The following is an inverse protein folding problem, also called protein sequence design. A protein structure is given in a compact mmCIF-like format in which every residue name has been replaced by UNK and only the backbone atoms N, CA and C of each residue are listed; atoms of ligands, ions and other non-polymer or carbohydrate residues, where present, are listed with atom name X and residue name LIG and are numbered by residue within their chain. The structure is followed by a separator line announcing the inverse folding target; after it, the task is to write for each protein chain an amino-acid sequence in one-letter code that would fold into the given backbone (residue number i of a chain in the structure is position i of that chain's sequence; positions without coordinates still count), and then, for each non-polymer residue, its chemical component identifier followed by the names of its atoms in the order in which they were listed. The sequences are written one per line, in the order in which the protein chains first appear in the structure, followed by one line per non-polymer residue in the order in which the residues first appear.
data_IF_982760208913
#
_entry.id   IF_982760208913
#
_cell.length_a   1.000
_cell.length_b   1.000
_cell.length_c   1.000
_cell.angle_alpha   90.00
_cell.angle_beta   90.00
_cell.angle_gamma   90.00
#
_symmetry.space_group_name_H-M   'P 1'
#
loop_
_entity.id
_entity.type
_entity.pdbx_description
1 polymer ?
#
# COMPACT_ATOMS: atom_id res chain seq x y z
N UNK A 1 -19.61 2.08 -3.99
CA UNK A 1 -21.06 2.23 -4.11
C UNK A 1 -21.29 2.06 -5.94
N UNK A 2 -20.69 2.66 -6.30
CA UNK A 2 -20.59 2.81 -8.35
C UNK A 2 -19.80 1.52 -8.96
N UNK A 3 -19.01 1.24 -8.10
CA UNK A 3 -18.40 -0.28 -8.64
C UNK A 3 -16.82 -0.16 -9.17
N UNK A 4 -16.50 1.13 -9.02
CA UNK A 4 -15.11 1.63 -9.52
C UNK A 4 -14.07 1.02 -9.16
N UNK A 5 -14.34 0.48 -7.58
CA UNK A 5 -13.24 0.23 -6.65
C UNK A 5 -13.08 -1.21 -6.24
N UNK A 6 -12.51 -2.25 -5.99
CA UNK A 6 -12.57 -3.43 -5.26
C UNK A 6 -11.26 -3.25 -4.80
N UNK A 7 -11.69 -4.40 -3.80
CA UNK A 7 -10.89 -5.08 -2.53
C UNK A 7 -11.06 -6.52 -2.27
N UNK A 8 -10.96 -7.36 -3.42
CA UNK A 8 -11.17 -8.39 -3.50
C UNK A 8 -9.75 -9.37 -3.32
N UNK A 9 -9.45 -10.33 -3.31
CA UNK A 9 -8.12 -10.97 -3.16
C UNK A 9 -7.19 -10.66 -1.87
N UNK A 10 -6.22 -11.52 -2.19
CA UNK A 10 -5.01 -10.90 -0.72
C UNK A 10 -4.75 -10.49 -0.93
N UNK A 11 -3.98 -9.84 -2.25
CA UNK A 11 -3.33 -9.14 -2.84
C UNK A 11 -3.47 -8.11 -3.61
N UNK A 12 -3.21 -7.24 -4.34
CA UNK A 12 -3.94 -6.10 -5.14
C UNK A 12 -3.27 -6.88 -6.42
N UNK A 13 -2.06 -7.07 -6.92
CA UNK A 13 -0.87 -7.61 -7.69
C UNK A 13 -1.61 -9.11 -8.24
N UNK A 14 -2.75 -10.06 -7.64
CA UNK A 14 -3.24 -10.74 -7.98
C UNK A 14 -4.28 -10.52 -8.70
N UNK A 15 -5.33 -9.52 -8.41
CA UNK A 15 -6.39 -8.49 -9.09
C UNK A 15 -5.70 -8.06 -10.74
N UNK A 16 -4.52 -7.58 -9.95
CA UNK A 16 -3.94 -7.30 -11.69
C UNK A 16 -3.61 -8.58 -12.96
N UNK A 17 -3.24 -9.19 -12.22
CA UNK A 17 -2.51 -10.99 -13.20
C UNK A 17 -4.00 -11.25 -13.76
N UNK A 18 -5.60 -10.89 -12.99
CA UNK A 18 -6.60 -11.48 -14.22
C UNK A 18 -7.10 -10.44 -14.19
N UNK A 19 -6.55 -9.22 -14.84
CA UNK A 19 -7.49 -7.63 -15.04
C UNK A 19 -8.89 -7.30 -14.60
N UNK A 20 -8.60 -7.78 -13.38
CA UNK A 20 -9.65 -7.29 -12.52
C UNK A 20 -9.51 -5.92 -12.28
N UNK A 21 -8.12 -5.48 -11.99
CA UNK A 21 -8.40 -4.16 -12.00
C UNK A 21 -7.30 -3.21 -12.84
N UNK A 22 -7.20 -1.86 -13.07
CA UNK A 22 -6.33 -1.31 -14.35
C UNK A 22 -5.30 -0.73 -13.82
N UNK A 23 -5.60 -0.49 -12.08
CA UNK A 23 -4.90 0.29 -11.26
C UNK A 23 -4.60 -0.21 -9.96
N UNK A 24 -3.77 -0.26 -9.02
CA UNK A 24 -3.94 -0.32 -7.73
C UNK A 24 -3.11 0.63 -6.47
N UNK A 25 -3.59 0.80 -5.41
CA UNK A 25 -2.13 1.59 -4.38
C UNK A 25 -1.57 0.56 -3.77
N UNK A 26 -0.63 0.35 -3.44
CA UNK A 26 0.19 -0.64 -2.74
C UNK A 26 1.73 0.20 -2.38
N UNK A 27 2.43 -0.67 -1.30
CA UNK A 27 3.85 -0.43 -1.37
C UNK A 27 4.59 -0.60 -2.42
N UNK A 28 5.70 -0.02 -2.44
CA UNK A 28 6.92 -0.24 -3.04
C UNK A 28 7.39 -1.53 -2.89
N UNK A 29 7.49 -2.36 -1.95
CA UNK A 29 7.80 -4.01 -1.97
C UNK A 29 6.90 -4.90 -2.41
N UNK A 30 5.57 -4.50 -2.78
CA UNK A 30 4.90 -5.19 -3.73
C UNK A 30 5.43 -5.38 -5.19
N UNK A 31 6.45 -4.38 -5.56
CA UNK A 31 6.98 -4.49 -6.95
C UNK A 31 7.36 -5.21 -7.69
N UNK A 32 8.45 -6.24 -7.16
CA UNK A 32 9.02 -7.19 -7.09
C UNK A 32 7.78 -8.55 -7.33
N UNK A 33 6.78 -8.43 -7.66
CA UNK A 33 5.17 -9.51 -7.57
C UNK A 33 4.12 -9.06 -9.05
N UNK A 34 4.98 -7.65 -9.33
CA UNK A 34 4.27 -7.23 -10.15
C UNK A 34 4.31 -8.12 -11.61
N UNK A 35 3.14 -8.67 -11.92
CA UNK A 35 3.17 -9.17 -13.38
C UNK A 35 3.66 -8.87 -14.88
N UNK A 36 4.27 -9.46 -15.65
CA UNK A 36 4.65 -9.11 -17.38
C UNK A 36 3.62 -9.48 -18.61
N UNK A 37 2.75 -10.74 -17.31
CA UNK A 37 1.39 -10.86 -18.80
C UNK A 37 0.46 -10.75 -17.29
N UNK A 38 -1.17 -10.86 -18.28
CA UNK A 38 -2.36 -11.21 -17.57
C UNK A 38 -2.79 -12.48 -18.40
N UNK A 39 -3.30 -13.26 -17.39
CA UNK A 39 -3.68 -14.36 -17.65
C UNK A 39 -4.99 -14.25 -17.62
N UNK A 40 -6.56 -14.32 -18.22
CA UNK A 40 -7.93 -14.48 -18.19
C UNK A 40 -8.29 -15.80 -17.98
N UNK A 41 -7.82 -17.09 -18.70
CA UNK A 41 -8.02 -18.11 -18.87
C UNK A 41 -6.95 -18.91 -19.77
N UNK A 42 -7.00 -20.42 -19.82
CA UNK A 42 -5.74 -21.35 -20.28
C UNK A 42 -5.60 -20.67 -21.84
N UNK A 43 -6.62 -20.04 -22.60
CA UNK A 43 -6.18 -19.49 -24.14
C UNK A 43 -5.90 -18.23 -24.36
N UNK A 44 -6.28 -17.40 -22.96
CA UNK A 44 -5.97 -15.73 -22.72
C UNK A 44 -4.76 -15.29 -22.38
N UNK A 45 -3.98 -14.95 -22.17
CA UNK A 45 -3.16 -14.75 -22.26
C UNK A 45 -2.00 -13.50 -22.76
N UNK A 46 -2.21 -12.12 -22.58
CA UNK A 46 -0.97 -10.95 -23.30
C UNK A 46 -0.34 -10.19 -22.08
N UNK A 47 0.85 -9.63 -23.26
CA UNK A 47 1.61 -9.45 -22.34
C UNK A 47 1.10 -7.52 -21.90
N UNK A 48 1.61 -7.43 -21.12
CA UNK A 48 1.30 -6.02 -20.02
C UNK A 48 3.06 -5.11 -19.47
N UNK A 49 2.46 -3.99 -19.63
CA UNK A 49 3.69 -2.75 -19.32
C UNK A 49 3.28 -2.16 -17.32
N UNK A 50 3.63 -1.99 -17.16
CA UNK A 50 3.38 -1.85 -15.46
C UNK A 50 4.01 -0.06 -15.35
N UNK A 51 3.41 0.38 -15.00
CA UNK A 51 3.61 2.05 -15.01
C UNK A 51 3.62 2.64 -13.16
N UNK A 52 4.49 2.58 -12.65
CA UNK A 52 4.56 3.41 -11.02
C UNK A 52 4.27 4.90 -10.94
N UNK A 53 3.61 5.19 -9.96
CA UNK A 53 3.40 6.87 -9.89
C UNK A 53 3.12 7.07 -8.20
N UNK A 54 3.77 8.02 -7.89
CA UNK A 54 3.21 8.48 -6.40
C UNK A 54 1.84 8.47 -6.23
N UNK A 55 1.47 7.95 -5.15
CA UNK A 55 -0.07 7.63 -4.85
C UNK A 55 -0.63 8.80 -5.50
N UNK A 56 -2.34 9.31 -5.49
CA UNK A 56 -2.40 10.19 -5.68
C UNK A 56 -3.10 11.15 -4.28
N UNK A 57 -3.18 12.62 -4.11
CA UNK A 57 -3.55 13.16 -3.08
C UNK A 57 -4.44 13.79 -3.37
N UNK A 58 -5.31 14.43 -2.63
CA UNK A 58 -6.27 15.49 -3.08
C UNK A 58 -5.85 16.55 -3.06
N UNK A 59 -6.31 17.65 -3.86
CA UNK A 59 -6.53 18.92 -4.45
C UNK A 59 -6.86 19.56 -2.60
N UNK A 60 -5.42 20.02 -2.17
CA UNK A 60 -4.92 21.02 -0.97
C UNK A 60 -4.44 20.23 -0.01
N UNK A 61 -4.40 18.90 -0.21
CA UNK A 61 -3.57 17.88 0.37
C UNK A 61 -2.15 18.34 0.41
N UNK A 62 -1.77 18.33 1.80
CA UNK A 62 -0.16 18.03 2.21
C UNK A 62 0.68 17.19 1.43
N UNK A 63 1.88 17.39 1.23
CA UNK A 63 3.25 16.53 0.81
C UNK A 63 3.73 15.52 2.00
N UNK A 64 2.27 14.07 2.35
CA UNK A 64 2.66 13.88 3.13
C UNK A 64 2.85 11.89 2.80
N UNK A 65 3.92 11.27 3.31
CA UNK A 65 3.25 10.03 2.29
C UNK A 65 4.13 9.04 3.54
N UNK A 66 2.93 7.52 4.18
CA UNK A 66 3.35 6.81 5.10
C UNK A 66 5.16 5.93 4.83
N UNK A 67 5.48 6.25 5.91
CA UNK A 67 6.51 5.33 6.26
C UNK A 67 6.58 3.44 6.74
N UNK A 68 6.32 2.91 6.22
CA UNK A 68 6.03 1.83 6.24
C UNK A 68 7.67 0.95 5.98
N UNK A 69 7.98 0.32 7.35
CA UNK A 69 9.04 -0.53 7.33
C UNK A 69 9.34 -1.65 7.64
N UNK A 70 10.38 -2.91 7.62
CA UNK A 70 10.74 -3.76 8.88
C UNK A 70 11.17 -3.02 9.27
N UNK A 71 11.16 -3.49 10.57
CA UNK A 71 12.31 -3.00 11.69
C UNK A 71 12.72 -3.99 12.09
N UNK A 72 14.15 -4.01 12.06
CA UNK A 72 15.15 -5.06 12.91
C UNK A 72 15.29 -4.69 14.47
N UNK A 73 15.22 -5.48 15.45
CA UNK A 73 15.31 -5.42 16.84
C UNK A 73 16.41 -6.65 17.72
N UNK A 74 17.08 -5.70 17.90
CA UNK A 74 18.23 -6.66 19.03
C UNK A 74 17.80 -7.23 20.17
N UNK A 75 17.43 -8.45 20.41
CA UNK A 75 16.81 -8.89 21.71
C UNK A 75 18.15 -8.78 22.99
N UNK A 76 17.96 -8.67 23.51
CA UNK A 76 18.94 -8.71 24.96
C UNK A 76 19.01 -9.85 25.32
N UNK A 77 20.08 -10.68 24.99
CA UNK A 77 20.60 -11.68 25.77
C UNK A 77 22.03 -11.77 26.00
N UNK A 78 22.82 -12.57 26.31
CA UNK A 78 24.23 -12.30 26.56
C UNK A 78 25.21 -11.13 25.59
N UNK A 79 26.68 -10.72 26.03
CA UNK A 79 26.33 -9.60 25.59
C UNK A 79 27.26 -9.91 24.26
N UNK A 80 28.19 -11.16 24.34
CA UNK A 80 28.50 -11.65 22.95
C UNK A 80 27.28 -11.50 21.80
N UNK A 81 26.30 -12.28 21.86
CA UNK A 81 24.69 -12.38 21.42
C UNK A 81 24.36 -10.80 20.52
N UNK A 82 24.21 -10.19 21.72
CA UNK A 82 24.12 -8.64 20.84
C UNK A 82 25.36 -8.00 20.33
N UNK A 83 26.52 -8.18 20.53
CA UNK A 83 27.18 -7.91 19.53
C UNK A 83 27.44 -8.28 18.22
N UNK A 84 27.03 -9.32 18.25
CA UNK A 84 27.15 -10.14 17.05
C UNK A 84 26.11 -10.06 16.34
N UNK A 85 24.97 -9.56 16.97
CA UNK A 85 23.82 -9.13 16.23
C UNK A 85 23.82 -7.93 15.55
N UNK A 86 24.83 -6.86 16.80
CA UNK A 86 24.91 -5.80 15.82
C UNK A 86 26.11 -5.35 14.86
N UNK A 87 27.41 -6.35 14.74
CA UNK A 87 27.78 -6.12 13.96
C UNK A 87 27.07 -6.84 12.51
N UNK A 88 26.21 -7.76 12.74
CA UNK A 88 25.46 -8.24 11.63
C UNK A 88 24.59 -7.17 10.93
N UNK A 89 23.63 -6.17 11.73
CA UNK A 89 23.44 -5.11 11.58
C UNK A 89 24.01 -4.09 10.65
N UNK A 90 25.19 -4.01 11.40
CA UNK A 90 26.15 -2.58 10.69
C UNK A 90 26.55 -3.81 9.52
N UNK A 91 26.38 -4.43 9.32
CA UNK A 91 27.29 -5.29 7.60
C UNK A 91 25.94 -5.02 6.68
N UNK A 92 24.67 -5.65 7.25
CA UNK A 92 23.23 -5.65 6.37
C UNK A 92 23.19 -3.97 5.81
N UNK A 93 23.52 -3.38 6.70
CA UNK A 93 23.33 -1.71 6.55
C UNK A 93 24.24 -0.79 5.93
N UNK A 94 25.34 -2.17 5.35
CA UNK A 94 26.40 -1.13 4.21
C UNK A 94 26.03 -0.99 3.12
N UNK A 95 26.24 0.04 2.08
CA UNK A 95 25.78 0.28 0.75
C UNK A 95 25.18 -0.89 0.18
N UNK A 96 26.69 -1.83 -0.31
CA UNK A 96 26.36 -2.76 -1.29
C UNK A 96 25.02 -3.72 -1.08
N UNK A 97 24.85 -3.69 -0.09
CA UNK A 97 24.10 -5.06 0.76
C UNK A 97 22.50 -4.46 0.68
N UNK A 98 21.93 -3.31 1.40
CA UNK A 98 21.24 -2.53 1.22
C UNK A 98 20.85 -2.00 -0.47
N UNK A 99 21.70 -1.97 -1.27
CA UNK A 99 20.95 -1.60 -2.46
C UNK A 99 20.50 -2.87 -2.82
N UNK A 100 21.78 -4.16 -2.89
CA UNK A 100 20.93 -5.64 -2.82
C UNK A 100 19.65 -5.86 -2.61
N UNK A 101 19.61 -5.80 -1.48
CA UNK A 101 18.08 -6.19 -0.87
C UNK A 101 17.01 -5.28 -1.40
N UNK A 102 17.65 -3.99 -1.35
CA UNK A 102 16.62 -3.20 -2.17
C UNK A 102 15.77 -3.13 -3.55
N UNK A 103 16.55 -4.00 -4.18
CA UNK A 103 16.72 -4.34 -5.92
C UNK A 103 15.57 -5.93 -5.69
N UNK A 104 15.94 -6.61 -4.89
CA UNK A 104 15.26 -7.98 -4.61
C UNK A 104 13.98 -7.44 -3.90
N UNK A 105 13.93 -7.18 -2.93
CA UNK A 105 12.76 -6.81 -2.09
C UNK A 105 11.35 -5.60 -2.29
N UNK A 106 12.09 -4.84 -3.21
CA UNK A 106 11.62 -3.58 -3.33
C UNK A 106 11.21 -2.82 -1.89
N UNK A 107 11.76 -2.89 -1.26
CA UNK A 107 11.95 -1.59 -0.13
C UNK A 107 13.27 -0.79 -0.70
N UNK A 108 13.35 0.45 0.13
CA UNK A 108 14.19 1.09 -0.06
C UNK A 108 15.57 1.29 0.94
N UNK A 109 16.95 1.46 0.44
CA UNK A 109 17.76 1.85 1.34
C UNK A 109 17.62 2.31 2.66
N UNK A 110 18.65 1.81 3.15
CA UNK A 110 18.06 2.82 4.64
C UNK A 110 18.75 4.08 5.01
N UNK A 111 19.65 4.34 4.37
CA UNK A 111 20.82 5.70 3.90
C UNK A 111 19.78 6.79 3.05
N UNK A 112 20.12 7.80 3.16
CA UNK A 112 19.98 9.09 2.38
C UNK A 112 20.71 8.68 1.50
N UNK A 113 22.10 8.40 1.35
CA UNK A 113 23.08 8.43 0.63
C UNK A 113 22.76 6.97 -0.57
N UNK A 114 22.30 5.57 0.07
CA UNK A 114 21.88 4.61 -0.69
C UNK A 114 20.65 4.95 -1.80
N UNK A 115 19.50 6.10 -0.74
CA UNK A 115 18.73 6.37 -1.70
C UNK A 115 18.80 7.21 -3.18
N UNK A 116 19.55 7.17 -3.85
CA UNK A 116 19.89 7.47 -5.26
C UNK A 116 19.91 6.65 -6.76
N UNK A 117 19.17 7.06 -7.40
CA UNK A 117 18.90 5.91 -8.61
C UNK A 117 19.88 5.83 -9.42
N UNK A 118 20.64 6.82 -9.75
CA UNK A 118 22.34 6.49 -10.41
C UNK A 118 23.26 5.59 -9.64
N UNK A 119 23.24 5.45 -8.07
CA UNK A 119 23.65 4.72 -7.26
C UNK A 119 22.99 2.95 -7.90
N UNK A 120 21.78 2.94 -7.20
CA UNK A 120 21.41 1.85 -7.43
C UNK A 120 20.96 1.17 -8.82
N UNK A 121 21.26 1.91 -9.74
CA UNK A 121 21.23 1.53 -11.41
C UNK A 121 22.06 1.05 -11.73
N UNK A 122 23.49 1.79 -11.25
CA UNK A 122 25.34 1.59 -11.40
C UNK A 122 25.75 0.14 -10.65
N UNK A 123 24.91 0.12 -9.38
CA UNK A 123 25.34 -1.43 -8.67
C UNK A 123 23.86 -2.33 -8.81
N UNK A 124 23.60 -2.24 -9.92
CA UNK A 124 22.31 -3.51 -10.40
C UNK A 124 21.91 -3.44 -11.55
N UNK A 125 22.60 -3.18 -12.38
CA UNK A 125 22.52 -3.11 -13.52
C UNK A 125 21.48 -3.89 -14.66
N UNK A 126 21.13 -4.95 -13.69
CA UNK A 126 19.95 -6.15 -14.51
C UNK A 126 19.09 -6.13 -14.10
N UNK A 127 18.83 -4.95 -13.23
CA UNK A 127 17.33 -4.93 -12.26
C UNK A 127 16.17 -4.78 -12.98
N UNK A 128 15.26 -5.69 -12.91
CA UNK A 128 13.94 -5.58 -13.85
C UNK A 128 13.28 -4.41 -14.25
N UNK A 129 12.36 -3.96 -14.87
CA UNK A 129 12.01 -2.73 -15.16
C UNK A 129 11.09 -1.78 -14.04
N UNK A 130 9.98 -2.84 -13.96
CA UNK A 130 9.39 -2.47 -12.46
C UNK A 130 9.59 -2.52 -11.82
N UNK A 131 11.13 -3.32 -11.20
CA UNK A 131 11.60 -2.71 -9.93
C UNK A 131 12.10 -1.91 -9.96
N UNK A 132 12.70 -1.43 -10.92
CA UNK A 132 13.66 0.41 -11.46
C UNK A 132 12.72 1.25 -11.53
N UNK A 133 11.29 0.96 -11.91
CA UNK A 133 10.43 2.29 -12.14
C UNK A 133 9.53 2.79 -10.53
N UNK A 134 9.31 1.46 -9.42
CA UNK A 134 8.78 1.72 -8.90
C UNK A 134 9.67 1.87 -7.62
N UNK A 135 10.99 1.85 -7.44
CA UNK A 135 12.05 2.26 -6.78
C UNK A 135 12.52 3.67 -7.04
N UNK A 136 12.52 4.22 -7.99
CA UNK A 136 12.33 5.36 -8.61
C UNK A 136 11.14 6.48 -7.98
N UNK A 137 10.09 5.94 -8.52
CA UNK A 137 9.24 6.23 -8.10
C UNK A 137 8.85 6.32 -6.30
N UNK A 138 9.46 5.31 -5.71
CA UNK A 138 9.65 5.52 -4.35
C UNK A 138 10.81 6.30 -3.53
N UNK A 139 11.95 6.61 -4.07
CA UNK A 139 12.48 7.30 -4.01
C UNK A 139 12.22 8.62 -4.33
N UNK A 140 11.99 9.41 -5.09
CA UNK A 140 11.32 10.71 -5.35
C UNK A 140 10.47 10.50 -4.29
N UNK A 141 9.20 9.75 -4.02
CA UNK A 141 8.31 10.10 -3.06
C UNK A 141 9.05 10.58 -1.43
N UNK A 142 9.96 9.68 -1.26
CA UNK A 142 10.57 9.75 0.11
C UNK A 142 11.66 11.43 -0.10
N UNK A 143 11.76 11.69 -1.05
CA UNK A 143 12.47 12.74 -1.06
C UNK A 143 11.73 14.09 -1.22
N UNK A 144 10.51 14.23 -1.26
CA UNK A 144 9.45 15.58 -2.20
C UNK A 144 8.32 15.30 -0.71
N UNK A 145 8.26 14.10 -0.02
CA UNK A 145 7.10 14.49 1.12
C UNK A 145 7.95 13.92 2.54
N UNK A 146 7.36 14.91 3.64
CA UNK A 146 7.37 14.23 4.68
C UNK A 146 6.89 12.96 4.86
N UNK A 147 7.46 11.92 5.65
CA UNK A 147 7.16 10.75 6.00
C UNK A 147 6.98 10.83 7.37
N UNK A 148 6.31 9.68 7.42
CA UNK A 148 5.39 9.79 9.17
C UNK A 148 5.21 8.07 8.97
N UNK A 149 4.87 7.13 10.36
CA UNK A 149 5.15 6.47 10.90
C UNK A 149 3.07 6.57 11.99
N UNK A 150 2.45 5.30 12.22
CA UNK A 150 1.90 5.90 12.96
C UNK A 150 2.10 5.79 14.64
N UNK A 151 1.87 6.47 15.82
CA UNK A 151 2.45 6.58 17.43
C UNK A 151 1.62 5.34 17.81
N UNK A 152 2.60 4.94 18.25
CA UNK A 152 2.31 3.44 19.24
C UNK A 152 1.27 3.65 20.75
N UNK A 153 0.02 3.51 21.02
CA UNK A 153 -0.81 3.56 21.64
C UNK A 153 -1.33 1.99 22.13
N UNK A 154 -2.06 2.24 23.27
CA UNK A 154 -2.55 0.79 23.90
C UNK A 154 -3.72 0.03 23.02
N UNK A 155 -4.26 0.96 22.60
CA UNK A 155 -5.46 0.18 21.46
C UNK A 155 -5.01 0.23 19.87
N UNK A 156 -3.88 0.25 19.36
CA UNK A 156 -3.39 1.05 17.94
C UNK A 156 -3.62 0.02 17.27
N UNK A 157 -3.68 -1.18 17.33
CA UNK A 157 -3.78 -2.31 16.49
C UNK A 157 -5.34 -2.47 16.09
N UNK A 158 -6.35 -2.45 17.14
CA UNK A 158 -8.04 -2.16 17.18
C UNK A 158 -7.59 -1.22 15.84
N UNK A 159 -7.81 0.25 16.51
CA UNK A 159 -8.02 1.74 15.97
C UNK A 159 -7.43 1.40 14.28
N UNK A 160 -6.11 0.63 14.03
CA UNK A 160 -5.65 0.48 13.00
C UNK A 160 -6.57 -0.64 12.23
N UNK A 161 -6.88 -1.42 12.86
CA UNK A 161 -8.04 -2.75 11.50
C UNK A 161 -9.49 -1.64 11.56
N UNK A 162 -10.15 -0.82 12.59
CA UNK A 162 -11.40 -0.35 12.10
C UNK A 162 -10.80 0.78 10.90
N UNK A 163 -10.13 1.68 11.15
CA UNK A 163 -9.31 1.78 9.74
C UNK A 163 -9.21 1.44 8.46
N UNK A 164 -8.71 0.67 8.42
CA UNK A 164 -8.24 -0.57 7.32
C UNK A 164 -9.61 -0.91 6.67
N UNK A 165 -10.97 -1.72 7.24
CA UNK A 165 -11.65 -2.23 7.06
C UNK A 165 -13.46 -1.29 6.94
N UNK A 166 -13.23 -0.29 8.10
CA UNK A 166 -14.43 0.89 7.70
C UNK A 166 -14.97 1.68 6.49
N UNK A 167 -14.23 1.46 5.76
CA UNK A 167 -14.81 2.53 4.34
C UNK A 167 -15.29 0.91 3.86
N UNK A 168 -14.40 -0.17 3.46
CA UNK A 168 -14.61 -1.06 2.71
C UNK A 168 -15.55 -1.67 2.68
N UNK A 169 -16.20 -2.28 4.28
CA UNK A 169 -17.42 -3.10 4.59
C UNK A 169 -18.67 -2.04 4.29
N UNK A 170 -18.62 -0.51 4.14
CA UNK A 170 -19.54 0.53 4.35
C UNK A 170 -19.66 0.31 2.74
N UNK A 171 -18.55 0.22 1.91
CA UNK A 171 -18.59 0.10 0.52
C UNK A 171 -19.58 -1.04 0.08
N UNK A 172 -18.73 -2.19 0.35
CA UNK A 172 -19.58 -3.70 0.15
C UNK A 172 -20.80 -3.73 0.69
N UNK A 173 -21.32 -3.37 1.56
CA UNK A 173 -22.54 -3.47 1.94
C UNK A 173 -24.21 -2.68 1.68
N UNK A 174 -23.16 -1.24 0.64
CA UNK A 174 -23.72 -0.24 0.26
C UNK A 174 -24.01 -0.73 -1.22
N UNK A 175 -22.96 -1.42 -1.77
CA UNK A 175 -22.96 -1.95 -3.21
C UNK A 175 -23.90 -2.92 -3.27
N UNK A 176 -24.26 -3.87 -2.44
CA UNK A 176 -24.94 -5.12 -2.68
C UNK A 176 -25.94 -4.73 -2.99
N UNK A 177 -26.82 -3.37 -1.81
CA UNK A 177 -28.05 -2.95 -1.61
C UNK A 177 -28.26 -2.42 -3.44
N UNK A 178 -27.40 -1.75 -3.83
CA UNK A 178 -27.54 -0.89 -5.27
C UNK A 178 -27.43 -2.12 -6.14
N UNK A 179 -26.96 -3.67 -6.36
CA UNK A 179 -26.75 -4.31 -7.19
C UNK A 179 -28.50 -5.20 -7.14
N UNK A 180 -28.86 -5.37 -5.64
CA UNK A 180 -30.09 -5.49 -5.33
C UNK A 180 -31.19 -4.73 -5.95
N UNK A 181 -31.13 -3.83 -5.81
CA UNK A 181 -31.96 -2.46 -6.59
C UNK A 181 -32.40 -2.46 -8.10
N UNK A 182 -30.77 -2.44 -8.55
CA UNK A 182 -30.60 -2.53 -9.99
C UNK A 182 -31.73 -4.21 -10.41
N UNK A 183 -31.08 -5.09 -10.03
CA UNK A 183 -31.80 -6.64 -10.18
C UNK A 183 -33.70 -6.76 -10.18
N UNK A 184 -33.98 -5.78 -9.40
CA UNK A 184 -35.55 -5.46 -9.35
C UNK A 184 -35.64 -4.36 -9.79
N UNK A 185 -35.45 -4.28 -10.73
CA UNK A 185 -35.69 -3.03 -12.33
C UNK A 185 -35.17 -1.44 -11.66
N UNK A 186 -34.56 -1.40 -10.84
CA UNK A 186 -33.96 0.38 -10.73
C UNK A 186 -33.06 0.92 -11.56
N UNK A 187 -33.02 1.78 -11.93
CA UNK A 187 -31.53 2.25 -12.64
C UNK A 187 -30.54 2.44 -12.13
N UNK A 188 -29.53 2.49 -12.53
CA UNK A 188 -27.85 2.83 -11.93
C UNK A 188 -28.21 3.68 -10.55
N UNK A 189 -28.75 5.21 -11.79
CA UNK A 189 -28.18 6.66 -10.91
C UNK A 189 -29.51 6.15 -9.98
N UNK A 190 -30.62 5.73 -9.91
CA UNK A 190 -31.43 5.92 -9.13
C UNK A 190 -30.94 5.16 -7.68
N UNK A 191 -30.53 3.61 -8.19
CA UNK A 191 -29.88 2.99 -6.80
C UNK A 191 -28.94 3.25 -6.12
N UNK A 192 -27.80 3.97 -6.82
CA UNK A 192 -26.91 4.47 -6.61
C UNK A 192 -26.85 5.92 -5.45
N UNK A 193 -28.35 6.83 -6.15
CA UNK A 193 -28.19 8.22 -5.54
C UNK A 193 -28.66 8.06 -3.47
N UNK A 194 -29.50 6.50 -3.56
CA UNK A 194 -29.73 6.25 -2.00
C UNK A 194 -28.14 5.86 -0.91
N UNK A 195 -26.94 6.29 -1.89
CA UNK A 195 -26.03 5.97 -0.76
C UNK A 195 -24.88 7.08 -1.29
N UNK A 196 -24.81 7.82 -1.63
CA UNK A 196 -24.46 9.45 -2.57
C UNK A 196 -23.91 10.57 -1.76
N UNK A 197 -25.30 10.54 -0.50
CA UNK A 197 -25.60 11.63 -0.04
C UNK A 197 -24.25 12.10 0.79
N UNK A 198 -24.30 13.42 1.23
CA UNK A 198 -23.61 13.74 1.76
C UNK A 198 -24.33 13.86 3.83
N UNK A 199 -25.30 14.01 3.63
CA UNK A 199 -25.95 13.64 5.26
C UNK A 199 -25.53 12.03 5.52
N UNK A 200 -25.65 11.36 4.65
CA UNK A 200 -24.95 9.56 4.79
C UNK A 200 -23.43 9.42 5.55
N UNK A 201 -23.18 10.35 4.56
CA UNK A 201 -21.63 10.26 4.74
C UNK A 201 -20.80 11.05 6.37
N UNK A 202 -21.50 12.23 6.62
CA UNK A 202 -21.49 12.20 8.12
C UNK A 202 -22.46 11.88 8.77
N UNK A 203 -23.11 11.14 8.39
CA UNK A 203 -23.69 10.19 10.17
C UNK A 203 -22.66 8.51 10.27
N UNK A 204 -22.12 8.15 8.47
CA UNK A 204 -20.97 7.44 8.78
C UNK A 204 -20.18 7.72 9.66
N UNK A 205 -19.02 8.94 8.75
CA UNK A 205 -17.75 9.22 9.97
C UNK A 205 -17.89 9.91 11.18
N UNK A 206 -19.45 10.47 11.43
CA UNK A 206 -19.54 10.54 12.80
C UNK A 206 -19.60 9.34 14.04
N UNK A 207 -20.28 8.35 13.43
CA UNK A 207 -19.80 7.04 14.02
C UNK A 207 -18.94 6.39 13.81
N UNK A 208 -17.93 6.66 13.11
CA UNK A 208 -16.36 5.93 12.63
C UNK A 208 -15.77 6.82 13.85
N UNK A 209 -15.68 7.81 13.28
CA UNK A 209 -14.64 8.87 14.62
C UNK A 209 -15.30 8.44 16.32
N UNK A 210 -16.41 8.22 16.78
CA UNK A 210 -16.95 7.83 18.20
C UNK A 210 -16.17 6.88 18.63
N UNK A 211 -16.29 5.56 17.58
CA UNK A 211 -15.18 4.42 17.84
C UNK A 211 -14.10 4.43 18.20
N UNK A 212 -13.73 5.33 17.11
CA UNK A 212 -11.84 5.53 16.91
C UNK A 212 -11.53 6.12 18.31
N UNK A 213 -12.01 6.78 18.51
CA UNK A 213 -11.89 7.90 19.98
C UNK A 213 -12.48 7.00 21.20
N UNK A 214 -13.41 6.29 21.38
CA UNK A 214 -13.10 5.19 22.16
C UNK A 214 -12.53 4.18 22.34
N UNK A 215 -11.95 3.67 20.83
CA UNK A 215 -10.54 3.01 21.32
C UNK A 215 -9.42 3.62 21.58
N UNK A 216 -9.35 5.34 21.33
CA UNK A 216 -7.90 6.13 22.13
C UNK A 216 -7.53 6.50 23.46
N UNK A 217 -9.51 6.42 24.07
CA UNK A 217 -9.39 6.77 25.80
C UNK A 217 -9.36 5.12 26.25
N UNK A 218 -9.21 4.33 25.80
CA UNK A 218 -9.02 2.91 26.90
C UNK A 218 -7.33 2.72 27.21
#
# INVERSE_FOLDING_TARGET
VKGYFSASGRFRSDDMKTSNVLAFVGSSAGCTFFPDHVTRSDEESYPIEIKTYPAPKFEGGGDYAVQQGAGMVVIRKSDEQVEAAARFLKWFTQSDWAIEFSVTSGYLPVTAEDNDMVKIEKDSPSMKKNVRDSLGTAVQVVRQNTLYTSKAFKNGMSARKKLEYAMSDAAKADRQRVVEAIENGATQEAAVAAFVSEERFDAWYAQLMDELNELAAQ
#
